data_IF_827416585828
#
_entry.id   IF_827416585828
#
_cell.length_a   1.000
_cell.length_b   1.000
_cell.length_c   1.000
_cell.angle_alpha   90.00
_cell.angle_beta   90.00
_cell.angle_gamma   90.00
#
_symmetry.space_group_name_H-M   'P 1'
#
loop_
_entity.id
_entity.type
_entity.pdbx_description
1 polymer ?
#
# COMPACT_ATOMS: atom_id res chain seq x y z
N UNK A 1 36.23 -71.78 7.11
CA UNK A 1 35.23 -71.31 8.44
C UNK A 1 35.37 -69.90 7.61
N UNK A 2 33.91 -69.24 7.09
CA UNK A 2 33.60 -67.88 7.27
C UNK A 2 34.74 -67.36 5.87
N UNK A 3 33.52 -67.01 5.06
CA UNK A 3 33.60 -65.69 3.69
C UNK A 3 33.20 -64.63 4.55
N UNK A 4 33.73 -63.51 4.48
CA UNK A 4 33.47 -61.48 4.39
C UNK A 4 33.23 -60.81 3.15
N UNK A 5 31.68 -60.74 2.64
CA UNK A 5 31.71 -59.83 1.86
C UNK A 5 31.34 -58.83 2.10
N UNK A 6 31.93 -57.48 1.95
CA UNK A 6 31.82 -55.99 1.57
C UNK A 6 30.40 -55.97 1.29
N UNK A 7 29.35 -55.53 2.03
CA UNK A 7 27.81 -55.11 1.32
C UNK A 7 28.10 -53.36 1.30
N UNK A 8 28.54 -52.47 0.02
CA UNK A 8 28.39 -51.61 -0.27
C UNK A 8 26.77 -51.17 -0.31
N UNK A 9 26.37 -50.43 0.56
CA UNK A 9 24.52 -50.07 0.22
C UNK A 9 24.46 -49.47 -0.92
N UNK A 10 24.33 -49.66 -1.68
CA UNK A 10 23.46 -48.95 -2.68
C UNK A 10 22.21 -48.16 -2.74
N UNK A 11 21.94 -46.88 -2.69
CA UNK A 11 20.87 -46.71 -2.60
C UNK A 11 19.77 -46.38 -3.78
N UNK A 12 18.90 -47.51 -3.87
CA UNK A 12 18.10 -47.54 -5.03
C UNK A 12 17.51 -46.46 -5.52
N UNK A 13 17.34 -45.55 -6.87
CA UNK A 13 17.32 -44.95 -7.11
C UNK A 13 15.78 -45.30 -7.69
N UNK A 14 14.93 -45.90 -7.61
CA UNK A 14 13.63 -46.88 -8.60
C UNK A 14 12.44 -46.66 -7.34
N UNK A 15 12.58 -46.32 -5.97
CA UNK A 15 11.51 -45.76 -5.37
C UNK A 15 11.27 -44.56 -5.16
N UNK A 16 11.70 -43.25 -5.40
CA UNK A 16 11.34 -42.32 -5.43
C UNK A 16 9.74 -42.05 -6.52
N UNK A 17 8.54 -42.35 -5.87
CA UNK A 17 7.62 -42.72 -6.24
C UNK A 17 7.11 -41.19 -6.36
N UNK A 18 7.09 -40.67 -8.13
CA UNK A 18 7.18 -39.68 -8.71
C UNK A 18 7.83 -38.47 -9.03
N UNK A 19 7.42 -37.54 -10.04
CA UNK A 19 8.64 -36.67 -10.27
C UNK A 19 8.69 -35.43 -8.78
N UNK A 20 9.53 -34.78 -8.66
CA UNK A 20 9.65 -33.80 -7.79
C UNK A 20 11.19 -32.74 -7.95
N UNK A 21 10.72 -31.43 -7.18
CA UNK A 21 12.09 -30.50 -6.99
C UNK A 21 12.77 -30.93 -5.68
N UNK A 22 14.34 -30.85 -5.82
CA UNK A 22 15.12 -30.74 -4.90
C UNK A 22 15.23 -29.42 -4.20
N UNK A 23 14.62 -28.71 -3.88
CA UNK A 23 14.55 -26.66 -3.77
C UNK A 23 15.74 -26.44 -2.73
N UNK A 24 17.21 -25.89 -3.17
CA UNK A 24 17.59 -25.35 -2.19
C UNK A 24 17.49 -23.56 -2.25
N UNK A 25 17.67 -23.13 -0.92
CA UNK A 25 17.52 -21.77 -0.81
C UNK A 25 18.69 -21.13 -0.72
N UNK A 26 19.21 -20.03 -1.17
CA UNK A 26 20.82 -19.68 -0.94
C UNK A 26 20.34 -17.87 -0.74
N UNK A 27 20.61 -17.42 0.39
CA UNK A 27 20.39 -15.89 0.96
C UNK A 27 21.60 -15.44 2.16
N UNK A 28 21.73 -14.15 1.92
CA UNK A 28 22.41 -13.87 2.69
C UNK A 28 21.87 -13.94 4.63
N UNK A 29 22.40 -14.73 5.45
CA UNK A 29 21.79 -14.23 6.97
C UNK A 29 21.59 -13.59 7.14
N UNK A 30 22.00 -12.37 7.01
CA UNK A 30 21.43 -11.16 7.36
C UNK A 30 20.29 -10.42 7.67
N UNK A 31 19.44 -11.50 6.34
CA UNK A 31 17.81 -11.61 6.27
C UNK A 31 16.55 -11.99 7.68
N UNK A 32 17.61 -12.78 8.71
CA UNK A 32 16.89 -13.42 9.93
C UNK A 32 15.97 -14.58 9.57
N UNK A 33 16.12 -14.75 8.41
CA UNK A 33 14.83 -16.12 8.14
C UNK A 33 14.10 -16.95 9.21
N UNK A 34 12.69 -17.22 9.48
CA UNK A 34 12.50 -18.11 10.06
C UNK A 34 11.34 -18.89 9.57
N UNK A 35 10.51 -18.71 8.75
CA UNK A 35 10.22 -19.58 7.86
C UNK A 35 10.38 -19.16 6.53
N UNK A 36 9.60 -20.24 5.04
CA UNK A 36 9.13 -19.58 3.88
C UNK A 36 7.94 -20.17 4.00
N UNK A 37 7.09 -19.20 2.51
CA UNK A 37 5.84 -19.48 1.79
C UNK A 37 6.22 -19.67 0.44
N UNK A 38 5.85 -21.36 0.22
CA UNK A 38 6.66 -21.55 -1.25
C UNK A 38 4.89 -22.11 -1.64
N UNK A 39 5.49 -21.19 -3.26
CA UNK A 39 4.14 -21.38 -4.22
C UNK A 39 4.46 -21.60 -5.87
N UNK A 40 4.32 -21.62 -6.52
CA UNK A 40 4.80 -21.79 -8.03
C UNK A 40 3.57 -22.44 -8.85
N UNK A 41 3.96 -22.76 -9.78
CA UNK A 41 3.78 -23.99 -11.01
C UNK A 41 4.15 -24.80 -11.43
N UNK A 42 3.86 -25.98 -12.26
CA UNK A 42 4.36 -26.93 -13.23
C UNK A 42 3.45 -27.67 -14.24
N UNK A 43 4.00 -26.75 -15.26
CA UNK A 43 2.49 -26.60 -16.46
C UNK A 43 1.59 -25.56 -15.96
N UNK A 44 0.19 -26.13 -16.34
CA UNK A 44 -1.07 -25.65 -15.97
C UNK A 44 -1.21 -26.17 -14.65
N UNK A 45 -0.25 -26.56 -13.52
CA UNK A 45 -0.79 -27.23 -12.12
C UNK A 45 0.11 -25.90 -11.50
N UNK A 46 -0.95 -25.96 -10.03
CA UNK A 46 -0.61 -24.81 -9.13
C UNK A 46 0.32 -25.85 -8.36
N UNK A 47 1.65 -24.95 -7.76
CA UNK A 47 2.07 -25.55 -6.53
C UNK A 47 2.49 -24.58 -5.09
N UNK A 48 1.55 -25.45 -4.18
CA UNK A 48 1.96 -24.49 -2.42
C UNK A 48 0.20 -23.49 -2.76
N UNK A 49 0.19 -22.96 -1.94
CA UNK A 49 0.89 -22.13 -1.25
C UNK A 49 1.21 -23.31 0.54
N UNK A 50 2.75 -23.52 0.63
CA UNK A 50 3.10 -23.64 1.92
C UNK A 50 3.88 -23.12 2.54
N UNK A 51 3.43 -23.13 4.08
CA UNK A 51 4.87 -22.88 5.03
C UNK A 51 5.62 -23.62 5.50
N UNK A 52 6.60 -23.31 5.82
CA UNK A 52 8.08 -24.15 6.18
C UNK A 52 9.10 -23.84 6.70
N UNK A 53 9.20 -24.10 8.67
CA UNK A 53 8.63 -25.04 8.82
C UNK A 53 6.93 -24.48 9.45
N UNK A 54 5.95 -25.04 9.55
CA UNK A 54 4.67 -25.07 9.74
C UNK A 54 4.92 -24.17 11.39
N UNK A 55 5.36 -24.22 12.10
CA UNK A 55 5.57 -23.23 13.15
C UNK A 55 7.48 -22.81 13.23
N UNK A 56 7.22 -21.77 13.59
CA UNK A 56 8.94 -20.98 13.81
C UNK A 56 9.32 -21.69 14.86
N UNK A 57 10.63 -22.73 14.91
CA UNK A 57 11.20 -23.00 15.63
C UNK A 57 12.48 -22.38 15.88
N UNK A 58 13.26 -22.02 14.96
CA UNK A 58 14.57 -21.53 14.69
C UNK A 58 14.60 -20.59 13.61
N UNK A 59 16.06 -19.92 13.82
CA UNK A 59 15.98 -19.23 12.07
C UNK A 59 16.98 -20.39 11.22
N UNK A 60 16.27 -19.98 9.52
CA UNK A 60 16.71 -20.89 8.76
C UNK A 60 18.37 -20.75 8.21
N UNK A 61 19.03 -21.49 8.36
CA UNK A 61 20.05 -21.35 7.32
C UNK A 61 20.27 -21.44 6.06
N UNK A 62 21.52 -20.85 5.28
CA UNK A 62 21.54 -20.77 3.75
C UNK A 62 21.83 -22.20 3.67
N UNK A 63 21.45 -22.62 2.18
CA UNK A 63 21.30 -23.74 1.66
C UNK A 63 20.43 -24.81 2.51
N UNK A 64 19.51 -24.31 3.08
CA UNK A 64 18.51 -25.67 3.48
C UNK A 64 17.91 -26.21 2.07
N UNK A 65 17.17 -27.28 2.19
CA UNK A 65 16.47 -27.99 1.30
C UNK A 65 15.24 -28.70 1.90
N UNK A 66 14.30 -28.75 0.76
CA UNK A 66 13.09 -29.32 1.15
C UNK A 66 12.62 -29.54 -0.19
N UNK A 67 11.97 -30.65 -0.06
CA UNK A 67 11.01 -31.35 -1.38
C UNK A 67 9.58 -30.79 -1.70
N UNK A 68 9.75 -30.83 -2.99
CA UNK A 68 7.89 -30.18 -3.58
C UNK A 68 7.36 -31.78 -4.68
N UNK A 69 6.51 -32.38 -3.67
CA UNK A 69 6.29 -33.63 -4.56
C UNK A 69 5.33 -32.76 -5.74
N UNK A 70 5.63 -32.96 -6.82
CA UNK A 70 4.76 -32.46 -8.34
C UNK A 70 3.66 -33.75 -8.95
N UNK A 71 2.93 -33.11 -9.05
CA UNK A 71 1.86 -33.77 -10.08
C UNK A 71 2.39 -34.79 -10.85
N UNK A 72 1.86 -35.55 -11.79
CA UNK A 72 2.32 -36.35 -13.25
C UNK A 72 2.27 -35.69 -14.02
N UNK A 73 3.78 -35.47 -14.34
CA UNK A 73 3.93 -34.30 -15.35
C UNK A 73 4.84 -34.89 -16.72
N UNK A 74 4.71 -34.28 -18.35
CA UNK A 74 5.85 -34.90 -18.99
C UNK A 74 7.33 -34.28 -19.03
N UNK A 75 8.30 -34.88 -19.81
CA UNK A 75 9.49 -34.80 -19.80
C UNK A 75 9.24 -33.39 -20.52
N UNK A 76 10.10 -32.13 -19.77
CA UNK A 76 10.62 -30.84 -20.15
C UNK A 76 9.33 -30.06 -20.07
N UNK A 77 8.63 -30.50 -18.85
CA UNK A 77 7.48 -29.50 -18.28
C UNK A 77 7.97 -27.95 -17.84
N UNK A 78 7.96 -27.20 -17.88
CA UNK A 78 8.85 -26.11 -17.20
C UNK A 78 7.58 -25.67 -15.83
N UNK A 79 8.65 -26.16 -14.53
CA UNK A 79 8.11 -25.48 -13.40
C UNK A 79 8.82 -24.01 -12.94
N UNK A 80 8.03 -23.23 -12.35
CA UNK A 80 8.43 -22.24 -12.28
C UNK A 80 8.04 -21.96 -9.92
N UNK A 81 9.09 -22.09 -9.10
CA UNK A 81 8.94 -21.97 -7.81
C UNK A 81 9.58 -20.26 -7.12
N UNK A 82 8.38 -19.64 -6.85
CA UNK A 82 8.86 -18.69 -5.80
C UNK A 82 8.10 -18.84 -4.05
N UNK A 83 9.33 -18.12 -3.30
CA UNK A 83 9.97 -18.40 -2.19
C UNK A 83 9.68 -16.66 -1.61
N UNK A 84 8.89 -16.77 -0.64
CA UNK A 84 8.98 -15.67 0.40
C UNK A 84 9.38 -16.08 1.56
N UNK A 85 10.62 -15.49 2.11
CA UNK A 85 11.17 -15.16 3.40
C UNK A 85 10.44 -14.52 4.59
N UNK A 86 10.20 -15.00 5.81
CA UNK A 86 9.48 -14.86 6.51
C UNK A 86 10.59 -14.43 7.95
N UNK A 87 10.41 -13.37 8.73
CA UNK A 87 10.88 -13.36 10.21
C UNK A 87 9.77 -12.63 10.77
N UNK A 88 9.50 -13.24 12.07
CA UNK A 88 8.43 -13.35 13.26
C UNK A 88 6.90 -12.55 12.38
N UNK A 89 6.96 -13.70 11.50
CA UNK A 89 5.64 -13.26 10.37
C UNK A 89 5.55 -12.48 9.42
N UNK A 90 6.53 -11.97 9.44
CA UNK A 90 6.82 -10.45 8.69
C UNK A 90 7.96 -11.04 7.30
N UNK A 91 7.40 -11.05 5.71
CA UNK A 91 8.41 -10.34 4.70
C UNK A 91 9.57 -9.97 4.71
N UNK A 92 10.81 -10.61 4.67
CA UNK A 92 12.07 -9.37 4.62
C UNK A 92 12.55 -10.14 3.24
N UNK A 93 12.40 -11.07 2.44
CA UNK A 93 12.54 -11.60 1.60
C UNK A 93 12.30 -12.38 0.39
N UNK A 94 12.39 -12.51 -0.59
CA UNK A 94 11.52 -12.76 -2.04
C UNK A 94 12.89 -13.40 -3.19
N UNK A 95 12.17 -14.62 -3.46
CA UNK A 95 13.05 -14.64 -4.71
C UNK A 95 12.12 -15.89 -5.25
N UNK A 96 12.67 -16.16 -6.75
CA UNK A 96 11.80 -16.82 -7.96
C UNK A 96 12.85 -17.94 -8.51
N UNK A 97 12.71 -19.11 -8.99
CA UNK A 97 13.98 -19.73 -9.76
C UNK A 97 12.53 -20.80 -10.78
N UNK A 98 12.86 -21.02 -12.13
CA UNK A 98 12.63 -21.72 -12.79
C UNK A 98 13.22 -23.36 -13.30
N UNK A 99 12.73 -24.17 -14.13
CA UNK A 99 13.51 -25.11 -14.16
C UNK A 99 12.47 -26.40 -14.98
N UNK A 100 13.01 -27.30 -15.84
CA UNK A 100 12.72 -27.98 -16.99
C UNK A 100 12.75 -29.35 -15.87
N UNK A 101 11.18 -29.85 -15.70
CA UNK A 101 11.15 -30.97 -15.10
C UNK A 101 11.41 -32.59 -16.02
N UNK A 102 11.83 -33.23 -15.04
CA UNK A 102 11.79 -34.67 -16.16
C UNK A 102 10.97 -35.57 -15.34
N UNK A 103 9.95 -36.53 -16.22
CA UNK A 103 9.01 -37.25 -15.61
C UNK A 103 9.63 -38.94 -14.71
N UNK A 104 9.62 -38.73 -13.95
CA UNK A 104 9.57 -39.78 -12.53
C UNK A 104 11.11 -39.18 -11.88
N UNK A 105 11.68 -38.09 -12.34
CA UNK A 105 13.11 -37.75 -11.47
C UNK A 105 13.01 -36.91 -10.97
N UNK A 106 13.48 -36.68 -9.66
CA UNK A 106 14.19 -35.20 -8.80
C UNK A 106 14.34 -34.72 -9.83
N UNK A 107 14.38 -32.94 -9.65
CA UNK A 107 15.18 -31.81 -10.25
C UNK A 107 15.36 -30.57 -9.16
N UNK A 108 16.75 -30.87 -9.01
CA UNK A 108 17.79 -29.80 -8.37
C UNK A 108 17.29 -28.38 -8.83
N UNK A 109 16.71 -27.22 -8.00
CA UNK A 109 16.58 -25.80 -7.90
C UNK A 109 17.03 -25.28 -6.94
N UNK A 110 17.85 -24.21 -7.41
CA UNK A 110 18.47 -23.18 -6.99
C UNK A 110 17.69 -21.97 -6.67
N UNK A 111 16.85 -21.18 -5.36
CA UNK A 111 16.68 -20.01 -5.78
C UNK A 111 17.17 -18.92 -4.64
N UNK A 112 17.55 -18.27 -4.99
CA UNK A 112 18.27 -17.19 -4.96
C UNK A 112 17.33 -16.39 -4.18
N UNK A 113 17.02 -15.86 -2.44
CA UNK A 113 15.99 -14.61 -2.26
C UNK A 113 17.52 -13.49 -1.70
N UNK A 114 16.54 -12.49 -2.13
CA UNK A 114 17.51 -10.78 -1.96
C UNK A 114 16.60 -10.33 -0.65
N UNK A 115 16.68 -9.20 -0.43
CA UNK A 115 15.88 -8.27 0.78
C UNK A 115 14.87 -7.65 -0.29
N UNK A 116 13.85 -8.04 0.47
CA UNK A 116 12.65 -7.76 -0.26
C UNK A 116 12.03 -6.35 0.58
N UNK A 117 11.86 -5.61 0.02
CA UNK A 117 10.70 -4.39 1.13
C UNK A 117 9.69 -5.00 1.95
N UNK A 118 9.59 -4.77 3.18
CA UNK A 118 8.42 -4.94 3.66
C UNK A 118 7.12 -4.50 2.97
N UNK A 119 6.36 -5.42 3.05
CA UNK A 119 4.40 -5.03 2.64
C UNK A 119 4.53 -3.71 2.96
N UNK A 120 4.90 -2.47 2.46
CA UNK A 120 3.90 -1.27 3.23
C UNK A 120 2.46 -1.62 2.93
N UNK A 121 1.58 -1.67 3.39
CA UNK A 121 0.20 -1.51 3.11
C UNK A 121 -0.09 -0.39 2.48
N UNK A 122 0.28 0.90 2.68
CA UNK A 122 0.46 1.70 2.04
C UNK A 122 1.03 2.38 1.04
N UNK A 123 1.94 1.26 0.73
CA UNK A 123 2.87 1.49 -0.42
C UNK A 123 3.76 0.42 -1.22
N UNK A 124 3.17 0.52 -2.77
CA UNK A 124 2.92 -0.42 -3.86
C UNK A 124 4.17 0.04 -4.67
N UNK A 125 5.36 -1.06 -5.16
CA UNK A 125 6.36 -0.57 -5.85
C UNK A 125 5.23 -0.92 -7.36
N UNK A 126 5.83 -0.44 -8.47
CA UNK A 126 5.47 -0.50 -9.99
C UNK A 126 3.70 -0.48 -10.18
N UNK A 127 3.45 0.15 -9.24
CA UNK A 127 1.79 0.67 -9.85
C UNK A 127 1.77 2.03 -10.58
N UNK A 128 1.66 2.03 -11.60
CA UNK A 128 2.04 3.40 -12.88
C UNK A 128 0.60 3.90 -12.31
N UNK A 129 -0.38 3.63 -12.57
CA UNK A 129 -1.76 3.62 -13.21
C UNK A 129 -2.55 3.69 -11.79
N UNK A 130 -2.07 3.30 -11.13
CA UNK A 130 -2.88 2.57 -9.62
C UNK A 130 -2.11 3.27 -8.46
N UNK A 131 -3.11 2.72 -7.44
CA UNK A 131 -2.82 2.92 -6.00
C UNK A 131 -2.75 1.54 -5.07
N UNK A 132 -2.38 1.80 -4.15
CA UNK A 132 -1.93 0.76 -3.37
C UNK A 132 -3.30 0.84 -2.18
N UNK A 133 -3.55 -0.31 -2.14
CA UNK A 133 -4.75 -0.83 -1.26
C UNK A 133 -4.30 -2.38 -0.60
N UNK A 134 -4.01 -2.68 0.59
CA UNK A 134 -3.85 -3.73 1.35
C UNK A 134 -2.17 -4.42 0.74
N UNK A 135 -1.58 -3.66 0.17
CA UNK A 135 0.16 -4.05 -0.13
C UNK A 135 -0.86 -4.33 -1.97
N UNK A 136 -1.70 -4.25 -2.49
CA UNK A 136 -2.21 -4.59 -3.74
C UNK A 136 -2.29 -3.50 -4.61
N UNK A 137 -1.50 -3.19 -5.66
CA UNK A 137 -1.86 -2.60 -6.53
C UNK A 137 -3.18 -2.61 -7.09
N UNK A 138 -4.25 -1.56 -7.43
CA UNK A 138 -5.50 -1.61 -7.63
C UNK A 138 -5.66 -0.13 -8.46
N UNK A 139 -6.30 -0.81 -9.62
CA UNK A 139 -7.11 0.32 -10.51
C UNK A 139 -7.37 1.62 -9.91
N UNK A 140 -7.05 2.75 -10.61
CA UNK A 140 -7.91 4.13 -10.14
C UNK A 140 -9.13 4.70 -10.63
N UNK A 141 -9.58 4.10 -9.24
CA UNK A 141 -11.57 4.27 -9.29
C UNK A 141 -11.80 5.45 -8.53
N UNK A 142 -13.40 6.06 -8.42
CA UNK A 142 -13.67 6.98 -7.54
C UNK A 142 -13.58 6.57 -6.09
N UNK A 143 -13.72 5.59 -5.38
CA UNK A 143 -13.10 4.76 -4.28
C UNK A 143 -11.96 4.27 -4.07
N UNK A 144 -11.05 4.00 -5.12
CA UNK A 144 -9.34 3.81 -5.14
C UNK A 144 -8.89 4.83 -6.12
N UNK A 145 -8.86 6.04 -5.37
CA UNK A 145 -8.17 7.20 -6.46
C UNK A 145 -6.43 7.46 -5.57
N UNK A 146 -5.98 7.25 -6.49
CA UNK A 146 -4.38 7.21 -6.46
C UNK A 146 -3.28 6.62 -7.67
N UNK A 147 -2.58 7.14 -7.97
CA UNK A 147 -1.51 6.75 -8.38
C UNK A 147 0.12 6.40 -8.14
N UNK A 148 1.09 6.17 -8.94
CA UNK A 148 1.89 5.97 -8.67
C UNK A 148 2.30 5.54 -7.18
N UNK A 149 1.51 4.44 -7.11
CA UNK A 149 1.50 3.36 -5.68
C UNK A 149 1.40 4.06 -4.14
N UNK A 150 0.94 5.01 -4.34
CA UNK A 150 0.52 5.37 -2.97
C UNK A 150 -0.72 5.13 -2.61
N UNK A 151 -1.20 4.80 -1.23
CA UNK A 151 -2.39 4.34 -0.48
C UNK A 151 -3.01 5.04 -1.46
N UNK A 152 -4.62 4.03 -1.93
CA UNK A 152 -5.78 4.31 -2.32
C UNK A 152 -6.55 5.64 -1.17
N UNK A 153 -7.56 6.55 -2.09
CA UNK A 153 -7.91 7.18 -1.09
C UNK A 153 -9.70 7.19 -1.64
N UNK A 154 -10.28 7.17 -1.33
CA UNK A 154 -11.93 6.89 -1.34
C UNK A 154 -12.22 8.72 -1.31
N UNK A 155 -12.38 8.81 -2.80
CA UNK A 155 -13.35 10.03 -3.10
C UNK A 155 -14.46 10.58 -2.58
N UNK A 156 -15.09 11.69 -1.62
CA UNK A 156 -16.00 12.05 -1.32
C UNK A 156 -17.57 12.68 -2.08
N UNK A 157 -18.13 11.67 -2.54
CA UNK A 157 -19.26 11.93 -3.64
C UNK A 157 -19.98 13.09 -3.60
N UNK A 158 -19.87 14.05 -2.31
CA UNK A 158 -20.22 15.26 -1.90
C UNK A 158 -19.56 16.40 -2.49
N UNK A 159 -17.95 16.17 -2.18
CA UNK A 159 -16.78 17.26 -3.19
C UNK A 159 -16.46 16.86 -4.36
N UNK A 160 -16.41 15.62 -4.54
CA UNK A 160 -15.57 15.20 -6.20
C UNK A 160 -16.93 14.66 -6.84
N UNK A 161 -16.46 14.39 -8.46
CA UNK A 161 -17.02 13.82 -9.22
C UNK A 161 -16.23 13.13 -10.25
N UNK A 162 -14.89 13.18 -9.97
CA UNK A 162 -13.79 11.97 -10.16
C UNK A 162 -12.54 11.66 -9.80
N UNK A 163 -11.74 10.78 -9.87
CA UNK A 163 -10.67 10.86 -9.47
C UNK A 163 -9.78 11.38 -11.03
N UNK A 164 -8.84 12.09 -10.79
CA UNK A 164 -8.27 12.90 -11.54
C UNK A 164 -6.81 11.93 -12.37
N UNK A 165 -6.37 12.33 -13.73
CA UNK A 165 -5.33 11.08 -14.15
C UNK A 165 -4.37 11.12 -13.32
N UNK A 166 -3.76 12.54 -12.29
CA UNK A 166 -2.45 12.78 -11.66
C UNK A 166 -3.33 12.02 -9.80
N UNK A 167 -4.44 11.41 -10.33
CA UNK A 167 -4.39 10.93 -8.04
C UNK A 167 -4.65 11.26 -7.29
N UNK A 168 -5.51 12.33 -7.65
CA UNK A 168 -6.56 13.12 -6.80
C UNK A 168 -8.15 13.45 -7.28
N UNK A 169 -8.83 13.27 -6.07
CA UNK A 169 -10.15 13.53 -6.05
C UNK A 169 -10.32 15.07 -6.44
N UNK A 170 -11.09 15.39 -7.71
CA UNK A 170 -11.34 16.17 -8.40
C UNK A 170 -12.82 16.85 -8.63
N UNK A 171 -13.28 17.77 -8.77
CA UNK A 171 -14.54 18.46 -9.03
C UNK A 171 -14.58 19.14 -10.64
N UNK A 172 -14.64 18.28 -11.58
CA UNK A 172 -14.44 18.90 -12.51
C UNK A 172 -12.87 18.27 -13.46
N UNK A 173 -12.05 19.98 -14.03
CA UNK A 173 -10.40 19.96 -14.08
C UNK A 173 -9.92 20.34 -12.78
N UNK A 174 -10.62 20.71 -11.81
CA UNK A 174 -10.08 21.08 -10.32
C UNK A 174 -10.00 20.68 -9.57
N UNK A 175 -9.12 20.01 -8.25
CA UNK A 175 -9.11 19.32 -7.35
C UNK A 175 -10.63 19.61 -6.61
N UNK A 176 -10.53 18.45 -5.70
CA UNK A 176 -12.12 18.03 -4.68
C UNK A 176 -12.26 19.95 -4.33
N UNK A 177 -13.38 20.31 -3.74
CA UNK A 177 -14.25 21.24 -3.19
C UNK A 177 -13.47 21.41 -1.97
N UNK A 178 -13.16 22.39 -1.43
CA UNK A 178 -13.06 22.79 -0.29
C UNK A 178 -14.23 22.32 0.41
N UNK A 179 -14.48 21.64 1.18
CA UNK A 179 -15.69 21.66 2.76
C UNK A 179 -15.92 22.54 3.59
N UNK A 180 -14.66 23.27 3.53
CA UNK A 180 -14.93 24.43 4.16
C UNK A 180 -15.86 25.88 3.69
N UNK A 181 -15.46 25.80 2.07
CA UNK A 181 -16.05 26.66 1.25
C UNK A 181 -16.86 26.59 0.10
N UNK A 182 -17.40 24.89 0.72
CA UNK A 182 -18.10 24.64 -0.73
C UNK A 182 -18.98 23.67 0.41
N UNK A 183 -20.75 22.76 -0.47
CA UNK A 183 -21.15 21.80 0.31
C UNK A 183 -21.60 21.18 -0.88
N UNK A 184 -21.14 21.12 -2.30
CA UNK A 184 -20.89 19.89 -3.24
C UNK A 184 -20.46 20.39 -4.47
N UNK A 185 -20.09 19.09 -5.23
CA UNK A 185 -19.24 19.46 -6.52
C UNK A 185 -21.15 19.13 -7.26
N UNK A 186 -20.63 20.23 -8.05
CA UNK A 186 -22.09 20.23 -9.10
C UNK A 186 -21.47 20.52 -10.16
N UNK A 187 -21.85 19.38 -10.98
CA UNK A 187 -21.38 19.48 -12.63
C UNK A 187 -19.84 20.19 -12.97
N UNK A 188 -18.72 19.65 -12.10
CA UNK A 188 -17.77 19.92 -12.10
C UNK A 188 -17.30 21.27 -11.83
N UNK A 189 -17.91 21.78 -10.50
CA UNK A 189 -18.17 23.25 -10.02
C UNK A 189 -18.58 22.59 -8.64
N UNK A 190 -17.40 23.48 -7.93
CA UNK A 190 -17.69 23.52 -6.28
C UNK A 190 -19.02 24.79 -6.04
N UNK A 191 -19.63 24.34 -5.21
CA UNK A 191 -21.08 25.28 -4.55
C UNK A 191 -21.52 25.29 -3.74
N UNK A 192 -22.07 26.37 -2.90
CA UNK A 192 -21.83 26.67 -1.61
C UNK A 192 -23.91 26.93 -1.95
N UNK A 193 -24.78 26.31 -1.47
CA UNK A 193 -26.35 26.46 -1.82
C UNK A 193 -26.57 26.56 -3.18
N UNK A 194 -26.82 28.09 -3.70
CA UNK A 194 -27.14 28.02 -5.19
C UNK A 194 -25.79 29.02 -5.80
N UNK A 195 -25.18 29.07 -5.24
CA UNK A 195 -23.93 30.16 -5.85
C UNK A 195 -22.77 29.00 -5.71
N UNK A 196 -21.71 30.14 -6.52
CA UNK A 196 -20.65 29.41 -6.49
C UNK A 196 -19.75 28.89 -4.95
N UNK A 197 -18.83 28.57 -4.90
CA UNK A 197 -17.78 27.84 -3.75
C UNK A 197 -17.66 29.62 -2.68
N UNK A 198 -17.50 29.69 -1.76
CA UNK A 198 -17.61 30.81 -1.31
C UNK A 198 -15.72 31.41 -1.28
N UNK A 199 -15.73 32.64 -1.30
CA UNK A 199 -14.40 33.34 -1.67
C UNK A 199 -13.61 33.18 -0.12
N UNK A 200 -12.38 32.87 -0.29
CA UNK A 200 -11.41 32.51 1.30
C UNK A 200 -11.79 33.99 1.64
N UNK A 201 -11.35 33.25 3.42
CA UNK A 201 -11.77 33.82 4.80
C UNK A 201 -13.39 33.42 4.62
N UNK A 202 -14.37 33.04 4.11
CA UNK A 202 -15.62 32.00 4.42
C UNK A 202 -15.89 30.98 4.68
N UNK A 203 -17.30 30.46 5.57
CA UNK A 203 -17.23 28.79 4.96
C UNK A 203 -18.91 28.75 4.32
N UNK A 204 -18.95 28.01 3.90
CA UNK A 204 -20.27 27.54 3.44
C UNK A 204 -21.28 27.13 4.51
N UNK A 205 -22.09 27.56 5.58
CA UNK A 205 -23.06 27.19 6.23
C UNK A 205 -24.27 27.34 5.91
N UNK A 206 -25.00 26.50 5.90
CA UNK A 206 -26.21 26.04 5.02
C UNK A 206 -26.62 26.95 3.79
N UNK A 207 -25.87 26.89 3.24
CA UNK A 207 -25.68 27.27 1.30
C UNK A 207 -25.31 28.53 1.48
N UNK A 208 -24.93 29.39 2.41
CA UNK A 208 -24.68 30.62 2.44
C UNK A 208 -23.16 31.08 3.30
N UNK A 209 -22.45 31.90 2.61
CA UNK A 209 -20.97 32.15 2.60
C UNK A 209 -20.97 32.85 3.99
N UNK A 210 -20.36 32.55 4.96
CA UNK A 210 -20.74 33.14 6.45
C UNK A 210 -19.02 33.38 6.69
N UNK A 211 -18.93 34.48 7.61
CA UNK A 211 -17.65 34.60 8.45
C UNK A 211 -17.98 33.62 9.43
N UNK A 212 -16.55 32.75 9.74
CA UNK A 212 -16.86 31.71 10.81
C UNK A 212 -15.35 31.75 11.65
N UNK A 213 -15.16 30.99 13.13
CA UNK A 213 -14.09 30.88 13.37
C UNK A 213 -13.16 30.24 12.25
N UNK A 214 -13.75 28.98 11.59
CA UNK A 214 -12.94 27.94 10.81
C UNK A 214 -12.66 28.60 9.82
N UNK A 215 -13.24 29.34 9.31
CA UNK A 215 -12.35 30.41 7.96
C UNK A 215 -11.95 31.52 8.03
N UNK A 216 -12.40 32.21 9.32
CA UNK A 216 -11.13 33.49 9.41
C UNK A 216 -10.23 33.27 10.29
N UNK A 217 -8.41 33.53 10.46
CA UNK A 217 -8.01 33.31 11.12
C UNK A 217 -7.58 35.43 11.84
N UNK A 218 -8.39 36.18 11.20
CA UNK A 218 -8.66 37.50 11.47
C UNK A 218 -9.64 37.46 12.60
N UNK A 219 -10.38 38.60 12.17
CA UNK A 219 -11.93 38.63 12.49
C UNK A 219 -12.87 38.92 11.55
N UNK A 220 -13.88 38.59 11.82
CA UNK A 220 -15.46 39.07 11.17
C UNK A 220 -16.18 40.41 11.41
N UNK A 221 -15.87 41.19 10.65
CA UNK A 221 -16.60 41.98 10.56
C UNK A 221 -17.84 41.87 9.35
N UNK A 222 -18.77 41.91 10.01
CA UNK A 222 -20.38 41.10 9.25
C UNK A 222 -19.70 39.56 8.67
N UNK A 223 -19.76 39.72 7.40
CA UNK A 223 -19.48 38.31 6.85
C UNK A 223 -18.19 38.36 5.77
N UNK A 224 -17.20 39.27 5.93
CA UNK A 224 -16.19 39.75 5.82
C UNK A 224 -14.98 39.25 6.52
N UNK A 225 -13.94 38.09 6.08
CA UNK A 225 -13.03 37.85 7.27
C UNK A 225 -11.85 39.44 7.00
N UNK A 226 -11.83 40.08 7.84
CA UNK A 226 -10.78 40.80 7.76
C UNK A 226 -9.22 40.29 8.65
N UNK A 227 -8.02 41.07 8.45
CA UNK A 227 -6.75 41.03 9.13
C UNK A 227 -6.90 41.05 10.72
N UNK A 228 -8.10 42.26 11.06
CA UNK A 228 -8.45 42.00 12.74
C UNK A 228 -7.09 42.75 13.43
N UNK A 229 -6.42 43.57 12.69
CA UNK A 229 -5.43 44.57 12.90
C UNK A 229 -5.15 46.47 13.10
N UNK A 230 -6.50 46.37 12.79
CA UNK A 230 -7.20 47.83 12.61
C UNK A 230 -8.00 48.33 14.43
N UNK A 231 -7.50 49.37 14.23
CA UNK A 231 -8.08 49.81 15.27
C UNK A 231 -9.61 49.44 15.72
N UNK A 232 -10.44 50.07 14.67
CA UNK A 232 -11.93 49.70 14.75
C UNK A 232 -12.57 48.33 14.02
N UNK A 233 -11.39 47.59 13.61
CA UNK A 233 -12.09 45.83 13.55
C UNK A 233 -10.32 45.45 14.41
N UNK A 234 -10.45 45.10 15.15
CA UNK A 234 -9.05 44.46 16.33
C UNK A 234 -9.64 43.09 16.66
N UNK A 235 -9.25 41.87 16.23
CA UNK A 235 -10.04 40.84 16.92
C UNK A 235 -9.09 39.10 15.89
N UNK A 236 -8.82 38.29 16.46
CA UNK A 236 -8.33 36.95 15.63
C UNK A 236 -9.36 35.94 16.16
N UNK A 237 -9.00 34.77 15.34
CA UNK A 237 -9.92 33.45 15.24
C UNK A 237 -11.01 33.43 15.02
N UNK A 238 -11.39 34.22 14.10
CA UNK A 238 -12.66 34.64 13.71
C UNK A 238 -13.74 34.64 13.99
N UNK A 239 -13.92 35.58 15.23
CA UNK A 239 -14.55 36.41 16.40
C UNK A 239 -14.99 37.43 15.37
N UNK A 240 -16.22 38.20 16.16
CA UNK A 240 -16.60 39.25 15.83
C UNK A 240 -15.95 40.84 16.12
N UNK A 241 -15.38 41.75 15.09
CA UNK A 241 -14.51 42.29 15.09
C UNK A 241 -15.06 43.53 16.28
N UNK A 242 -13.93 44.20 17.01
CA UNK A 242 -13.89 45.01 17.73
C UNK A 242 -13.70 46.28 17.78
N UNK A 243 -14.07 47.82 17.94
CA UNK A 243 -13.68 48.66 17.94
C UNK A 243 -12.61 49.09 19.23
N UNK A 244 -11.35 49.20 19.10
CA UNK A 244 -10.50 49.66 20.73
C UNK A 244 -11.20 51.03 21.45
N UNK A 245 -11.75 52.15 20.62
CA UNK A 245 -11.90 52.99 20.90
C UNK A 245 -10.70 54.18 20.93
N UNK A 246 -10.32 54.36 21.92
CA UNK A 246 -8.76 55.07 22.33
C UNK A 246 -7.46 54.36 22.14
N UNK A 247 -7.69 52.89 22.51
CA UNK A 247 -6.89 51.80 22.84
C UNK A 247 -6.26 51.61 21.20
N UNK A 248 -4.94 50.73 20.68
CA UNK A 248 -4.89 50.35 20.06
C UNK A 248 -5.00 48.79 20.06
N UNK A 249 -5.01 48.45 18.53
CA UNK A 249 -4.87 47.38 18.61
C UNK A 249 -3.50 46.60 18.57
N UNK A 250 -3.11 45.62 19.34
CA UNK A 250 -1.81 44.81 19.68
C UNK A 250 -1.89 43.91 18.87
N UNK A 251 -0.99 43.13 18.95
CA UNK A 251 -0.69 42.05 18.25
C UNK A 251 -1.58 41.02 19.20
N UNK A 252 -1.92 39.98 18.46
CA UNK A 252 -3.26 38.89 19.13
C UNK A 252 -4.16 39.74 18.82
N UNK A 253 -4.45 40.67 18.21
CA UNK A 253 -5.44 41.29 18.16
C UNK A 253 -6.86 41.74 19.54
N UNK A 254 -5.70 42.40 20.56
CA UNK A 254 -6.65 42.28 21.53
C UNK A 254 -6.33 44.17 21.96
N UNK A 255 -7.42 44.76 22.13
CA UNK A 255 -7.06 46.02 22.20
C UNK A 255 -6.42 46.82 23.88
N UNK A 256 -5.80 47.52 23.77
CA UNK A 256 -4.72 47.70 25.17
C UNK A 256 -3.69 48.84 24.56
#
# INVERSE_FOLDING_TARGET
>A
MLLGLLLGACRDADKASGTALFVTIDFPTTLFIDQLVVSGSVGESGIGPYVLPGEPGRLLTNGETFRILLPPVENETPAEVSIEGLHEGTRVAQGSSSVQVRKGYEVELTVRMESAPPVDPNFCVDCPSGCCMNGYCTTSTFQTCGTGGISCTSCNPATADACSQGGFCACGPNPACDPIASDRCDKGRCRCGTKDACPSGLQCVGGQCQCTPSSCSGCCDGNTCVPGNQRDRCGTGGQGCRNCGFLQCRAGGVCG
#
